data_IF_372844674356
#
_entry.id   IF_372844674356
#
_cell.length_a   1.000
_cell.length_b   1.000
_cell.length_c   1.000
_cell.angle_alpha   90.00
_cell.angle_beta   90.00
_cell.angle_gamma   90.00
#
_symmetry.space_group_name_H-M   'P 1'
#
loop_
_entity.id
_entity.type
_entity.pdbx_description
1 polymer ?
#
# COMPACT_ATOMS: atom_id res chain seq x y z
N UNK A 1 -1.48 36.24 1.50
CA UNK A 1 -1.74 36.51 0.53
C UNK A 1 -1.33 35.61 -0.44
N UNK A 2 -2.25 34.48 -1.40
CA UNK A 2 -1.58 33.41 -1.86
C UNK A 2 -0.32 34.04 -2.75
N UNK A 3 1.13 33.19 -3.50
CA UNK A 3 2.04 33.13 -4.28
C UNK A 3 1.71 32.53 -5.31
N UNK A 4 1.96 33.50 -6.20
CA UNK A 4 1.10 32.67 -7.63
C UNK A 4 3.27 32.17 -8.43
N UNK A 5 3.13 30.38 -8.45
CA UNK A 5 4.47 30.60 -9.79
C UNK A 5 3.76 29.97 -11.09
N UNK A 6 4.61 30.64 -12.08
CA UNK A 6 4.61 30.69 -13.56
C UNK A 6 5.66 29.92 -14.18
N UNK A 7 5.11 28.37 -14.67
CA UNK A 7 6.08 27.95 -16.06
C UNK A 7 5.99 28.85 -17.54
N UNK A 8 6.44 29.66 -17.66
CA UNK A 8 6.53 30.51 -19.21
C UNK A 8 6.47 29.56 -20.02
N UNK A 9 7.23 28.30 -20.30
CA UNK A 9 7.03 27.57 -21.03
C UNK A 9 5.87 26.62 -21.68
N UNK A 10 5.34 26.21 -20.76
CA UNK A 10 4.59 25.11 -20.82
C UNK A 10 3.55 26.44 -20.74
N UNK A 11 3.50 27.27 -19.94
CA UNK A 11 2.18 28.28 -19.92
C UNK A 11 0.95 27.86 -19.21
N UNK A 12 2.05 27.15 -17.73
CA UNK A 12 1.21 26.99 -16.91
C UNK A 12 0.88 27.83 -15.56
N UNK A 13 0.77 27.95 -14.73
CA UNK A 13 0.77 28.92 -13.81
C UNK A 13 -0.45 28.57 -12.53
N UNK A 14 0.39 28.19 -11.17
CA UNK A 14 -0.46 27.70 -10.29
C UNK A 14 0.09 28.83 -8.66
N UNK A 15 -1.62 29.20 -8.59
CA UNK A 15 -1.60 30.26 -7.12
C UNK A 15 -2.00 29.45 -6.31
N UNK A 16 -0.78 30.18 -5.06
CA UNK A 16 -1.40 28.57 -3.62
C UNK A 16 -1.30 29.41 -2.50
N UNK A 17 -2.01 29.43 -1.95
CA UNK A 17 -2.50 30.34 -0.84
C UNK A 17 -1.37 29.69 0.39
N UNK A 18 -0.98 30.93 1.51
CA UNK A 18 -0.31 30.40 2.75
C UNK A 18 -1.31 29.78 3.48
N UNK A 19 -2.64 29.40 3.38
CA UNK A 19 -3.22 28.45 4.28
C UNK A 19 -4.30 27.79 3.28
N UNK A 20 -4.18 26.60 3.89
CA UNK A 20 -4.98 25.10 3.57
C UNK A 20 -6.11 24.67 4.13
N UNK A 21 -7.18 24.21 3.95
CA UNK A 21 -7.98 23.83 5.11
C UNK A 21 -8.20 22.30 5.08
N UNK A 22 -8.10 21.42 5.44
CA UNK A 22 -8.02 19.90 5.62
C UNK A 22 -9.61 19.59 5.49
N UNK A 23 -10.25 18.85 4.24
CA UNK A 23 -11.56 18.89 4.26
C UNK A 23 -12.09 17.82 5.30
N UNK A 24 -11.11 16.73 6.05
CA UNK A 24 -11.73 15.50 6.62
C UNK A 24 -11.90 16.19 8.34
N UNK A 25 -10.87 17.37 8.90
CA UNK A 25 -10.74 17.70 10.26
C UNK A 25 -11.39 19.15 10.22
N UNK A 26 -11.66 19.75 8.93
CA UNK A 26 -12.11 21.26 9.07
C UNK A 26 -10.71 22.18 9.58
N UNK A 27 -9.52 22.01 10.09
CA UNK A 27 -8.61 22.83 10.50
C UNK A 27 -7.69 23.43 9.42
N UNK A 28 -7.33 24.29 9.63
CA UNK A 28 -6.61 25.43 9.20
C UNK A 28 -5.07 25.38 9.14
N UNK A 29 -4.59 24.47 7.84
CA UNK A 29 -2.85 24.49 8.18
C UNK A 29 -2.38 25.51 7.70
N UNK A 30 -1.33 25.95 7.58
CA UNK A 30 0.09 26.41 6.70
C UNK A 30 0.46 25.94 5.72
N UNK A 31 0.82 25.97 4.51
CA UNK A 31 1.24 26.08 3.93
C UNK A 31 2.68 25.66 3.87
N UNK A 32 3.44 24.40 3.90
CA UNK A 32 4.79 23.88 4.69
C UNK A 32 5.86 24.79 3.32
N UNK A 33 6.79 25.67 3.88
CA UNK A 33 7.92 26.25 3.38
C UNK A 33 8.59 25.42 2.36
N UNK A 34 8.67 24.04 2.57
CA UNK A 34 9.22 22.93 1.60
C UNK A 34 8.59 22.71 0.73
N UNK A 35 6.85 22.76 0.62
CA UNK A 35 6.50 22.78 -0.95
C UNK A 35 6.25 23.56 -1.47
N UNK A 36 6.41 25.00 -1.04
CA UNK A 36 6.80 26.09 -1.58
C UNK A 36 7.99 25.94 -2.69
N UNK A 37 9.16 25.57 -1.97
CA UNK A 37 10.44 25.78 -2.32
C UNK A 37 10.43 24.76 -3.44
N UNK A 38 9.88 23.56 -3.67
CA UNK A 38 9.44 22.35 -4.56
C UNK A 38 9.08 23.31 -5.55
N UNK A 39 7.64 24.12 -5.65
CA UNK A 39 6.61 24.32 -6.43
C UNK A 39 7.56 25.49 -7.08
N UNK A 40 8.46 26.55 -6.46
CA UNK A 40 9.53 27.21 -7.01
C UNK A 40 10.57 26.67 -7.93
N UNK A 41 10.67 25.31 -7.48
CA UNK A 41 12.14 24.54 -7.99
C UNK A 41 11.34 23.99 -9.80
N UNK A 42 9.96 23.68 -9.18
CA UNK A 42 9.26 22.88 -10.63
C UNK A 42 9.12 24.27 -12.05
N UNK A 43 8.61 25.52 -11.14
CA UNK A 43 8.71 26.96 -12.14
C UNK A 43 9.64 26.97 -12.79
N UNK A 44 10.77 26.96 -11.99
CA UNK A 44 12.22 27.43 -12.68
C UNK A 44 12.29 26.54 -13.85
N UNK A 45 12.63 24.98 -13.64
CA UNK A 45 12.87 24.24 -14.26
C UNK A 45 11.63 23.60 -15.57
N UNK A 46 10.84 24.40 -15.65
CA UNK A 46 9.77 24.00 -16.81
C UNK A 46 9.39 22.93 -16.14
N UNK A 47 8.76 22.18 -15.39
CA UNK A 47 8.35 21.13 -14.88
C UNK A 47 7.17 20.93 -14.29
N UNK A 48 6.39 22.27 -13.83
CA UNK A 48 5.38 22.82 -13.09
C UNK A 48 4.60 21.79 -13.50
N UNK A 49 4.03 21.52 -14.82
CA UNK A 49 3.02 20.55 -15.51
C UNK A 49 3.38 19.30 -14.60
N UNK A 50 4.54 18.17 -14.69
CA UNK A 50 4.70 17.23 -14.37
C UNK A 50 4.73 17.22 -12.51
N UNK A 51 4.84 18.38 -11.86
CA UNK A 51 4.47 18.27 -10.41
C UNK A 51 2.76 18.09 -10.35
N UNK A 52 2.03 18.81 -11.02
CA UNK A 52 0.42 18.64 -11.00
C UNK A 52 0.24 17.63 -11.22
N UNK A 53 0.26 16.94 -12.32
CA UNK A 53 -0.05 15.45 -13.33
C UNK A 53 0.54 14.28 -11.79
N UNK A 54 1.79 14.58 -11.51
CA UNK A 54 2.03 13.58 -10.71
C UNK A 54 1.32 13.53 -9.46
N UNK A 55 1.11 14.79 -8.73
CA UNK A 55 -0.15 15.03 -7.42
C UNK A 55 -1.10 14.18 -7.66
N UNK A 56 -1.74 15.10 -8.87
CA UNK A 56 -3.12 14.84 -9.18
C UNK A 56 -3.24 13.23 -9.61
N UNK A 57 -2.14 12.28 -10.32
CA UNK A 57 -2.35 11.02 -10.15
C UNK A 57 -2.18 10.00 -8.93
N UNK A 58 -1.23 10.57 -7.86
CA UNK A 58 -1.05 10.12 -6.40
C UNK A 58 -2.10 10.06 -5.74
N UNK A 59 -2.68 11.87 -5.70
CA UNK A 59 -4.09 11.94 -4.87
C UNK A 59 -5.60 11.21 -5.63
N UNK A 60 -5.32 10.75 -7.19
CA UNK A 60 -6.36 9.89 -7.49
C UNK A 60 -6.25 8.65 -7.74
N UNK A 61 -5.31 7.80 -7.43
CA UNK A 61 -4.73 6.33 -7.02
C UNK A 61 -5.44 6.20 -6.11
N UNK A 62 -6.00 5.23 -5.92
CA UNK A 62 -7.03 4.59 -4.92
C UNK A 62 -5.90 4.14 -3.90
N UNK A 63 -6.15 4.42 -2.83
CA UNK A 63 -5.02 4.65 -1.78
C UNK A 63 -4.28 2.98 -1.48
N UNK A 64 -3.25 2.18 -2.42
CA UNK A 64 -3.09 1.11 -2.21
C UNK A 64 -3.66 0.39 -1.16
N UNK A 65 -4.89 -0.59 -0.91
CA UNK A 65 -5.50 -0.70 0.17
C UNK A 65 -4.70 -0.80 1.10
N UNK A 66 -4.07 -0.43 2.25
CA UNK A 66 -3.53 -0.18 3.03
C UNK A 66 -2.96 -1.13 3.65
N UNK A 67 -1.34 -1.70 3.53
CA UNK A 67 -0.68 -3.07 3.39
C UNK A 67 -1.16 -3.64 4.00
N UNK A 68 -2.09 -3.55 5.47
CA UNK A 68 -2.91 -4.23 5.78
C UNK A 68 -4.19 -5.48 5.15
N UNK A 69 -4.84 -5.17 4.26
CA UNK A 69 -5.50 -5.98 3.34
C UNK A 69 -4.76 -7.19 2.77
N UNK A 70 -3.75 -7.17 2.01
CA UNK A 70 -2.60 -7.42 1.02
C UNK A 70 -2.34 -9.05 2.40
N UNK A 71 -2.16 -7.97 3.55
CA UNK A 71 -1.28 -9.14 4.90
C UNK A 71 -2.56 -10.10 5.65
N UNK A 72 -3.49 -9.18 5.81
CA UNK A 72 -4.37 -9.71 6.30
C UNK A 72 -4.99 -10.90 5.51
N UNK A 73 -5.40 -10.98 3.80
CA UNK A 73 -5.51 -12.02 2.92
C UNK A 73 -4.56 -13.34 3.45
N UNK A 74 -3.56 -12.96 3.56
CA UNK A 74 -2.49 -13.76 3.71
C UNK A 74 -2.32 -14.25 5.06
N UNK A 75 -2.45 -13.94 5.85
CA UNK A 75 -2.88 -14.60 7.54
C UNK A 75 -4.09 -15.80 7.28
N UNK A 76 -5.39 -14.63 7.01
CA UNK A 76 -6.59 -15.89 6.50
C UNK A 76 -6.24 -17.13 5.67
N UNK A 77 -5.49 -16.68 4.72
CA UNK A 77 -4.75 -17.90 3.78
C UNK A 77 -3.80 -19.06 4.51
N UNK A 78 -2.93 -18.46 5.39
CA UNK A 78 -1.93 -19.08 6.42
C UNK A 78 -2.81 -20.11 7.13
N UNK A 79 -4.35 -19.50 7.53
CA UNK A 79 -4.75 -19.97 8.85
C UNK A 79 -5.70 -21.30 7.83
N UNK A 80 -6.27 -20.94 6.83
CA UNK A 80 -7.03 -22.09 5.87
C UNK A 80 -6.16 -22.95 5.80
N UNK A 81 -4.82 -23.15 5.51
CA UNK A 81 -4.32 -23.75 5.49
C UNK A 81 -3.07 -24.85 6.16
N UNK A 82 -3.48 -24.13 7.45
CA UNK A 82 -3.14 -24.66 8.55
C UNK A 82 -4.43 -25.93 9.14
N UNK A 83 -5.81 -25.24 9.20
CA UNK A 83 -6.64 -25.95 8.90
C UNK A 83 -6.80 -27.29 7.89
N UNK A 84 -6.36 -27.42 6.60
CA UNK A 84 -6.27 -28.07 5.49
C UNK A 84 -5.28 -28.99 6.16
N UNK A 85 -3.79 -28.66 6.83
CA UNK A 85 -2.68 -29.26 6.64
C UNK A 85 -3.08 -30.27 8.31
N UNK A 86 -4.25 -29.81 8.81
CA UNK A 86 -4.46 -30.43 10.41
C UNK A 86 -5.35 -31.59 9.76
N UNK A 87 -5.42 -31.82 8.58
CA UNK A 87 -6.11 -32.95 8.19
C UNK A 87 -7.97 -33.03 9.03
N UNK A 88 -8.54 -32.59 7.68
CA UNK A 88 -10.12 -33.02 7.99
C UNK A 88 -10.15 -34.38 8.04
N UNK A 89 -10.20 -35.40 9.45
CA UNK A 89 -11.00 -36.00 9.69
C UNK A 89 -12.11 -36.14 10.53
N UNK A 90 -13.62 -36.30 10.08
CA UNK A 90 -14.88 -36.48 10.61
C UNK A 90 -14.60 -37.90 11.33
N UNK A 91 -15.06 -37.37 13.08
CA UNK A 91 -15.57 -37.98 14.06
C UNK A 91 -15.11 -39.51 14.43
N UNK A 92 -14.41 -39.49 15.43
CA UNK A 92 -14.01 -41.03 15.78
C UNK A 92 -13.42 -40.72 17.61
N UNK A 93 -13.84 -41.28 18.58
CA UNK A 93 -13.54 -41.03 20.09
C UNK A 93 -12.11 -41.44 20.63
N UNK A 94 -11.89 -40.67 21.61
CA UNK A 94 -10.76 -40.83 22.59
C UNK A 94 -9.63 -41.40 22.37
N UNK A 95 -8.66 -40.94 22.93
CA UNK A 95 -7.82 -41.47 24.02
C UNK A 95 -6.45 -40.65 23.85
N UNK A 96 -6.00 -40.07 25.07
CA UNK A 96 -4.81 -39.75 25.88
C UNK A 96 -3.52 -38.87 25.29
N UNK A 97 -3.04 -37.91 26.25
CA UNK A 97 -1.82 -37.17 26.02
C UNK A 97 -0.29 -37.77 26.06
N UNK A 98 0.62 -37.71 25.26
CA UNK A 98 2.01 -37.99 25.54
C UNK A 98 2.95 -37.85 24.15
N UNK A 99 3.72 -36.81 24.32
CA UNK A 99 4.75 -36.07 23.77
C UNK A 99 5.37 -36.10 22.86
N UNK A 100 5.83 -35.00 22.60
CA UNK A 100 7.35 -34.98 21.74
C UNK A 100 7.36 -33.88 20.75
N UNK A 101 8.76 -33.23 21.05
CA UNK A 101 9.42 -32.05 20.53
C UNK A 101 9.15 -31.33 19.44
N UNK A 102 9.48 -29.81 18.97
CA UNK A 102 8.96 -29.08 18.09
C UNK A 102 10.72 -29.18 17.20
N UNK A 103 9.61 -30.10 16.01
CA UNK A 103 10.84 -29.79 14.91
C UNK A 103 10.79 -27.75 13.62
N UNK A 104 11.69 -27.70 13.67
CA UNK A 104 11.56 -26.63 12.75
C UNK A 104 11.86 -26.58 11.55
N UNK A 105 10.54 -25.88 11.30
CA UNK A 105 9.76 -25.38 9.84
C UNK A 105 10.94 -25.23 8.70
N UNK A 106 11.04 -25.99 7.95
CA UNK A 106 12.16 -26.30 6.54
C UNK A 106 11.14 -24.55 5.89
N UNK A 107 12.16 -23.90 5.61
CA UNK A 107 11.74 -23.20 4.43
C UNK A 107 10.99 -23.36 3.21
N UNK A 108 10.02 -23.35 2.57
CA UNK A 108 9.12 -24.09 1.53
C UNK A 108 10.70 -23.21 0.45
N UNK A 109 10.51 -24.38 -1.11
CA UNK A 109 11.63 -24.09 -1.94
C UNK A 109 10.50 -23.79 -2.95
N UNK A 110 11.12 -22.55 -4.33
CA UNK A 110 9.80 -22.16 -4.69
C UNK A 110 9.19 -23.37 -6.11
N UNK A 111 9.96 -24.77 -5.63
CA UNK A 111 9.53 -25.46 -6.97
C UNK A 111 8.54 -26.44 -5.79
N UNK A 112 8.23 -26.61 -4.73
CA UNK A 112 6.66 -26.87 -4.34
C UNK A 112 5.47 -26.33 -4.18
N UNK A 113 5.98 -24.97 -4.91
CA UNK A 113 5.15 -23.72 -5.50
C UNK A 113 4.12 -24.00 -6.66
N UNK A 114 4.98 -24.61 -7.45
CA UNK A 114 4.80 -24.71 -9.00
C UNK A 114 3.80 -26.25 -8.71
N UNK A 115 4.07 -26.96 -8.22
CA UNK A 115 3.29 -28.35 -8.10
C UNK A 115 2.05 -28.10 -7.86
N UNK A 116 1.89 -27.28 -6.31
CA UNK A 116 0.57 -26.67 -6.24
C UNK A 116 -0.73 -26.26 -7.37
N UNK A 117 0.24 -25.38 -7.81
CA UNK A 117 -0.35 -24.42 -9.31
C UNK A 117 -0.71 -25.29 -10.35
N UNK A 118 0.31 -26.25 -10.60
CA UNK A 118 -0.20 -26.86 -11.61
C UNK A 118 -1.35 -27.92 -11.00
N UNK A 119 -1.73 -28.01 -9.75
CA UNK A 119 -2.85 -29.40 -9.20
C UNK A 119 -4.03 -28.25 -9.14
N UNK A 120 -4.20 -26.86 -9.60
CA UNK A 120 -5.04 -25.95 -9.54
C UNK A 120 -5.58 -25.83 -11.21
N UNK A 121 -4.73 -25.29 -12.06
CA UNK A 121 -4.36 -25.56 -12.83
C UNK A 121 -4.69 -26.06 -14.59
N UNK A 122 -5.49 -26.80 -14.14
CA UNK A 122 -6.41 -27.80 -15.26
C UNK A 122 -7.05 -26.74 -16.07
#
# INVERSE_FOLDING_TARGET
MGETYTDYVNRVAITIPDNYIDIKTGDSHAVSKLIQEQIEYHAHNHTLVHLVFSALDQYFKPAAAKSGTNTEIMQELEAIKALLQRGYIPGIAAADPARTVPKKPKALDISDLNDILEAFGG
#
